data_IF_518912201840
#
_entry.id   IF_518912201840
#
_cell.length_a   1.000
_cell.length_b   1.000
_cell.length_c   1.000
_cell.angle_alpha   90.00
_cell.angle_beta   90.00
_cell.angle_gamma   90.00
#
_symmetry.space_group_name_H-M   'P 1'
#
loop_
_entity.id
_entity.type
_entity.pdbx_description
1 polymer ?
#
# COMPACT_ATOMS: atom_id res chain seq x y z
N UNK A 1 -4.86 51.89 68.90
CA UNK A 1 -4.11 52.89 68.66
C UNK A 1 -2.54 52.46 67.57
N UNK A 2 -2.71 53.04 66.27
CA UNK A 2 -1.46 53.73 66.12
C UNK A 2 -0.54 52.87 65.54
N UNK A 3 -0.25 52.75 64.59
CA UNK A 3 1.64 53.27 64.22
C UNK A 3 2.51 51.79 63.65
N UNK A 4 3.03 51.86 62.93
CA UNK A 4 4.38 51.97 61.87
C UNK A 4 5.16 51.53 62.31
N UNK A 5 6.69 50.55 62.03
CA UNK A 5 7.20 50.78 60.45
C UNK A 5 8.60 49.76 60.57
N UNK A 6 8.60 49.05 59.77
CA UNK A 6 9.60 48.88 58.68
C UNK A 6 10.97 48.22 59.67
N UNK A 7 11.78 47.30 59.53
CA UNK A 7 12.73 46.93 58.28
C UNK A 7 13.17 45.60 58.05
N UNK A 8 13.03 45.28 56.52
CA UNK A 8 13.88 44.17 55.44
C UNK A 8 14.81 42.91 56.55
N UNK A 9 14.55 41.76 56.17
CA UNK A 9 15.93 40.95 55.66
C UNK A 9 15.38 39.93 53.96
N UNK A 10 16.01 40.48 53.05
CA UNK A 10 15.75 39.79 51.84
C UNK A 10 16.74 38.34 51.73
N UNK A 11 15.65 37.27 51.54
CA UNK A 11 16.38 36.21 50.79
C UNK A 11 15.07 35.30 49.58
N UNK A 12 15.32 35.32 48.55
CA UNK A 12 14.96 34.80 47.15
C UNK A 12 15.41 33.45 46.87
N UNK A 13 14.91 32.39 47.60
CA UNK A 13 15.25 31.34 47.25
C UNK A 13 14.42 30.67 46.26
N UNK A 14 14.53 30.60 44.59
CA UNK A 14 13.95 30.49 43.73
C UNK A 14 14.34 28.67 43.33
N UNK A 15 13.44 28.03 44.06
CA UNK A 15 13.02 26.47 43.85
C UNK A 15 12.61 26.24 42.88
N UNK A 16 14.00 25.07 41.97
CA UNK A 16 13.74 25.01 40.63
C UNK A 16 12.67 23.73 40.54
N UNK A 17 11.46 23.71 40.18
CA UNK A 17 10.53 22.31 39.68
C UNK A 17 11.25 21.53 38.81
N UNK A 18 11.82 20.17 38.79
CA UNK A 18 12.62 19.42 38.15
C UNK A 18 11.08 18.98 38.10
N UNK A 19 11.14 19.49 36.54
CA UNK A 19 10.00 18.51 35.50
C UNK A 19 10.42 17.49 35.24
N UNK A 20 9.97 16.17 35.69
CA UNK A 20 10.59 14.78 35.12
C UNK A 20 9.89 14.59 33.77
N UNK A 21 10.99 14.21 32.85
CA UNK A 21 10.61 14.31 31.40
C UNK A 21 10.11 12.52 31.38
N UNK A 22 9.04 12.26 31.99
CA UNK A 22 8.58 10.76 31.21
C UNK A 22 8.90 10.57 29.99
N UNK A 23 10.08 9.72 29.83
CA UNK A 23 10.75 9.27 28.51
C UNK A 23 9.60 8.63 27.40
N UNK A 24 9.29 9.13 26.45
CA UNK A 24 8.18 8.39 25.82
C UNK A 24 9.53 7.25 24.48
N UNK A 25 8.73 5.65 25.18
CA UNK A 25 9.25 4.94 24.39
C UNK A 25 9.45 4.95 22.88
N UNK A 26 9.82 5.21 21.90
CA UNK A 26 9.98 5.03 20.48
C UNK A 26 8.78 3.78 20.26
N UNK A 27 7.78 3.93 19.75
CA UNK A 27 7.10 2.84 18.87
C UNK A 27 7.81 1.57 18.68
N UNK A 28 7.81 0.22 18.81
CA UNK A 28 8.43 -0.67 18.05
C UNK A 28 7.91 -1.02 16.47
N UNK A 29 6.77 -0.39 15.98
CA UNK A 29 6.02 -0.75 15.18
C UNK A 29 7.35 -0.27 13.49
N UNK A 30 7.98 0.45 14.03
CA UNK A 30 9.25 0.75 12.80
C UNK A 30 10.40 0.12 12.54
N UNK A 31 11.14 -0.48 13.32
CA UNK A 31 12.26 -1.46 12.86
C UNK A 31 11.55 -3.10 12.23
N UNK A 32 10.45 -3.33 12.45
CA UNK A 32 9.68 -4.51 11.95
C UNK A 32 9.93 -4.33 10.01
N UNK A 33 9.47 -3.19 9.50
CA UNK A 33 9.18 -2.47 8.28
C UNK A 33 10.95 -2.60 7.72
N UNK A 34 11.72 -2.41 8.31
CA UNK A 34 13.41 -2.42 8.00
C UNK A 34 13.99 -3.42 7.86
N UNK A 35 13.65 -4.45 9.04
CA UNK A 35 14.29 -6.04 8.80
C UNK A 35 13.25 -6.79 7.92
N UNK A 36 11.95 -6.66 7.20
CA UNK A 36 11.59 -6.98 6.18
C UNK A 36 11.88 -6.68 4.89
N UNK A 37 12.65 -5.20 4.79
CA UNK A 37 12.95 -5.02 3.40
C UNK A 37 14.50 -5.75 3.26
N UNK A 38 15.35 -6.07 4.71
CA UNK A 38 16.76 -6.88 4.15
C UNK A 38 16.00 -7.92 3.91
N UNK A 39 15.28 -8.77 4.60
CA UNK A 39 14.58 -10.01 4.33
C UNK A 39 14.03 -10.33 2.89
N UNK A 40 13.33 -9.50 2.61
CA UNK A 40 12.84 -9.71 1.10
C UNK A 40 14.10 -9.29 -0.13
N UNK A 41 15.25 -8.12 0.62
CA UNK A 41 15.89 -7.96 -0.73
C UNK A 41 17.21 -9.27 -0.58
N UNK A 42 17.37 -10.06 0.37
CA UNK A 42 17.92 -11.56 0.78
C UNK A 42 17.63 -12.36 -0.12
N UNK A 43 16.04 -12.42 -0.23
CA UNK A 43 15.14 -13.83 -0.58
C UNK A 43 15.21 -13.28 -2.47
N UNK A 44 15.61 -12.22 -3.00
CA UNK A 44 15.35 -11.62 -4.38
C UNK A 44 16.41 -11.94 -4.94
N UNK A 45 17.53 -11.67 -4.40
CA UNK A 45 18.90 -11.42 -4.90
C UNK A 45 20.12 -12.59 -4.89
N UNK A 46 19.87 -13.04 -3.49
CA UNK A 46 20.71 -14.32 -3.07
C UNK A 46 20.61 -15.71 -3.87
N UNK A 47 21.91 -15.60 -4.89
CA UNK A 47 21.88 -16.18 -6.03
C UNK A 47 22.41 -17.91 -5.90
N UNK A 48 23.33 -17.24 -4.04
CA UNK A 48 24.18 -18.67 -3.97
C UNK A 48 23.68 -19.54 -2.93
N UNK A 49 22.88 -19.21 -2.32
CA UNK A 49 21.57 -19.52 -1.09
C UNK A 49 22.35 -19.62 0.56
N UNK A 50 23.61 -18.71 0.43
CA UNK A 50 24.04 -18.54 1.81
C UNK A 50 23.61 -17.58 2.89
N UNK A 51 22.25 -17.46 2.56
CA UNK A 51 21.85 -16.19 3.12
C UNK A 51 22.08 -14.87 3.23
N UNK A 52 22.55 -14.50 2.51
CA UNK A 52 23.67 -13.00 2.01
C UNK A 52 23.45 -12.76 0.37
N UNK A 53 23.69 -11.29 0.64
CA UNK A 53 24.13 -10.84 -0.83
C UNK A 53 25.13 -9.79 -1.06
N UNK A 54 26.09 -10.41 -1.69
CA UNK A 54 26.97 -9.65 -2.36
C UNK A 54 26.75 -8.49 -3.03
N UNK A 55 27.64 -7.81 -3.24
CA UNK A 55 28.00 -6.51 -4.00
C UNK A 55 27.78 -6.79 -5.56
N UNK A 56 28.75 -7.98 -5.98
CA UNK A 56 28.73 -8.69 -7.25
C UNK A 56 27.77 -9.70 -7.33
N UNK A 57 27.10 -10.32 -6.60
CA UNK A 57 25.90 -10.78 -7.08
C UNK A 57 24.50 -9.65 -7.60
N UNK A 58 24.54 -8.93 -6.76
CA UNK A 58 23.45 -7.74 -7.04
C UNK A 58 23.93 -6.82 -8.03
N UNK A 59 25.03 -6.92 -8.32
CA UNK A 59 25.56 -5.77 -9.45
C UNK A 59 24.81 -7.24 -10.96
N UNK A 60 25.41 -8.07 -10.49
CA UNK A 60 24.75 -8.97 -11.31
C UNK A 60 23.80 -8.87 -12.02
N UNK A 61 23.06 -9.33 -11.11
CA UNK A 61 21.38 -9.72 -11.23
C UNK A 61 20.95 -7.99 -12.17
N UNK A 62 21.15 -6.83 -11.70
CA UNK A 62 20.95 -5.47 -12.35
C UNK A 62 21.36 -5.81 -13.31
N UNK A 63 22.95 -5.94 -13.63
CA UNK A 63 22.96 -5.94 -15.22
C UNK A 63 22.51 -6.75 -16.43
N UNK A 64 21.82 -8.17 -15.75
CA UNK A 64 21.19 -8.89 -16.35
C UNK A 64 20.03 -7.98 -16.79
N UNK A 65 19.76 -7.21 -15.66
CA UNK A 65 17.64 -6.36 -15.59
C UNK A 65 17.76 -5.61 -16.83
N UNK A 66 18.75 -4.42 -17.06
CA UNK A 66 19.53 -3.73 -17.40
C UNK A 66 19.09 -4.44 -19.17
N UNK A 67 19.66 -5.13 -19.50
CA UNK A 67 19.80 -5.77 -21.01
C UNK A 67 18.62 -6.15 -21.41
N UNK A 68 17.67 -6.63 -20.48
CA UNK A 68 16.91 -7.06 -20.78
C UNK A 68 15.65 -6.08 -20.52
N UNK A 69 15.54 -4.98 -20.50
CA UNK A 69 14.87 -3.88 -20.36
C UNK A 69 15.20 -2.88 -21.99
N UNK A 70 16.69 -2.65 -21.72
CA UNK A 70 16.81 -2.36 -23.08
C UNK A 70 16.64 -3.19 -24.08
N UNK A 71 15.29 -3.27 -25.08
CA UNK A 71 14.81 -3.95 -25.57
C UNK A 71 15.17 -3.01 -27.21
N UNK A 72 15.62 -2.50 -27.26
CA UNK A 72 16.33 -1.62 -28.60
C UNK A 72 17.28 -2.27 -28.69
N UNK A 73 18.40 -2.70 -27.75
CA UNK A 73 19.67 -2.70 -27.31
C UNK A 73 20.58 -1.25 -27.73
N UNK A 74 20.16 -0.53 -27.60
CA UNK A 74 21.12 0.83 -28.00
C UNK A 74 21.70 1.26 -26.90
N UNK A 75 22.03 0.52 -25.29
CA UNK A 75 22.64 1.12 -24.19
C UNK A 75 22.51 1.75 -23.43
N UNK A 76 20.93 2.24 -23.53
CA UNK A 76 19.68 3.15 -22.98
C UNK A 76 18.98 2.56 -22.70
N UNK A 77 17.96 2.56 -21.87
CA UNK A 77 16.57 2.63 -21.65
C UNK A 77 15.73 3.35 -21.26
N UNK A 78 15.11 3.72 -22.47
CA UNK A 78 13.69 4.98 -22.31
C UNK A 78 12.65 4.56 -21.47
N UNK A 79 12.12 6.00 -21.14
CA UNK A 79 10.72 5.78 -21.06
C UNK A 79 9.95 4.70 -21.27
N UNK A 80 9.34 4.60 -22.47
CA UNK A 80 8.49 3.16 -23.33
C UNK A 80 9.02 1.86 -22.50
N UNK A 81 10.76 1.59 -22.78
CA UNK A 81 11.17 0.12 -22.13
C UNK A 81 10.87 0.02 -20.79
N UNK A 82 11.25 0.97 -19.61
CA UNK A 82 11.38 1.32 -18.40
C UNK A 82 9.62 1.17 -17.92
N UNK A 83 8.86 1.79 -18.69
CA UNK A 83 7.51 1.90 -18.28
C UNK A 83 6.80 0.08 -18.32
N UNK A 84 7.10 -0.43 -19.55
CA UNK A 84 6.63 -1.61 -20.92
C UNK A 84 7.35 -2.86 -19.38
N UNK A 85 8.67 -2.49 -19.05
CA UNK A 85 8.94 -3.30 -18.24
C UNK A 85 8.09 -3.70 -16.93
N UNK A 86 8.31 -2.38 -16.11
CA UNK A 86 7.57 -2.43 -15.10
C UNK A 86 6.13 -2.78 -14.86
N UNK A 87 5.06 -2.33 -16.22
CA UNK A 87 3.83 -2.28 -16.72
C UNK A 87 3.65 -4.27 -16.54
N UNK A 88 4.63 -4.61 -17.29
CA UNK A 88 4.13 -6.08 -17.70
C UNK A 88 4.32 -7.22 -16.62
N UNK A 89 5.61 -6.67 -15.54
CA UNK A 89 5.35 -7.57 -13.99
C UNK A 89 4.09 -7.39 -13.54
N UNK A 90 3.57 -5.98 -13.30
CA UNK A 90 2.64 -5.53 -12.42
C UNK A 90 1.21 -6.24 -12.96
N UNK A 91 1.07 -5.81 -14.56
CA UNK A 91 0.13 -6.90 -15.52
C UNK A 91 -0.13 -8.53 -14.96
N UNK A 92 0.98 -8.71 -14.79
CA UNK A 92 1.09 -10.35 -14.50
C UNK A 92 0.38 -10.71 -13.19
N UNK A 93 0.86 -9.81 -11.85
CA UNK A 93 0.63 -10.11 -10.93
C UNK A 93 -0.94 -9.51 -10.47
N UNK A 94 -1.80 -8.79 -11.68
CA UNK A 94 -2.97 -8.10 -11.29
C UNK A 94 -3.98 -9.36 -12.76
N UNK A 95 -3.16 -10.07 -13.04
CA UNK A 95 -4.11 -11.57 -13.59
C UNK A 95 -4.33 -12.36 -13.07
N UNK A 96 -3.15 -12.49 -12.15
CA UNK A 96 -3.29 -13.65 -10.93
C UNK A 96 -3.93 -13.48 -10.21
N UNK A 97 -4.12 -12.19 -9.70
CA UNK A 97 -5.02 -11.73 -8.59
C UNK A 97 -6.74 -11.76 -9.33
N UNK A 98 -6.95 -11.25 -10.77
CA UNK A 98 -8.13 -11.20 -11.28
C UNK A 98 -8.66 -12.84 -11.14
N UNK A 99 -7.78 -13.46 -11.56
CA UNK A 99 -8.27 -15.02 -11.52
C UNK A 99 -8.29 -15.74 -10.02
N UNK A 100 -7.79 -15.28 -9.06
CA UNK A 100 -8.57 -15.85 -7.66
C UNK A 100 -9.70 -15.27 -7.17
N UNK A 101 -10.07 -13.41 -7.84
CA UNK A 101 -11.14 -13.24 -7.27
C UNK A 101 -12.07 -13.71 -8.09
N UNK A 102 -12.15 -14.00 -9.52
CA UNK A 102 -13.00 -14.47 -9.99
C UNK A 102 -13.50 -16.15 -9.93
N UNK A 103 -12.35 -17.05 -9.49
CA UNK A 103 -12.61 -18.46 -8.65
C UNK A 103 -13.90 -17.93 -7.63
N UNK A 104 -13.45 -16.95 -6.70
CA UNK A 104 -14.51 -16.68 -5.48
C UNK A 104 -16.14 -16.23 -5.80
N UNK A 105 -16.17 -16.33 -7.25
CA UNK A 105 -17.50 -15.02 -7.61
C UNK A 105 -18.84 -16.21 -7.58
N UNK A 106 -18.01 -17.67 -7.44
CA UNK A 106 -19.45 -18.20 -7.19
C UNK A 106 -20.04 -18.42 -5.62
N UNK A 107 -18.84 -18.41 -5.02
CA UNK A 107 -19.13 -19.06 -3.55
C UNK A 107 -19.30 -17.39 -3.04
N UNK A 108 -19.45 -16.27 -3.59
CA UNK A 108 -19.99 -15.14 -3.40
C UNK A 108 -21.58 -14.94 -3.94
N UNK A 109 -21.79 -15.53 -5.19
CA UNK A 109 -22.76 -15.58 -5.38
C UNK A 109 -24.00 -16.45 -4.46
N UNK A 110 -23.67 -17.91 -4.23
CA UNK A 110 -23.69 -18.50 -3.39
C UNK A 110 -24.20 -18.18 -1.88
N UNK A 111 -23.10 -17.24 -1.75
CA UNK A 111 -23.93 -16.59 -0.13
C UNK A 111 -24.90 -15.52 0.01
N UNK A 112 -24.95 -15.34 -1.06
CA UNK A 112 -26.58 -14.16 -1.34
C UNK A 112 -27.47 -14.91 -1.84
N UNK A 113 -27.85 -15.56 -2.68
CA UNK A 113 -28.77 -16.83 -3.08
C UNK A 113 -28.58 -17.55 -1.59
N UNK A 114 -29.55 -17.14 -0.47
CA UNK A 114 -30.20 -18.02 0.27
C UNK A 114 -31.14 -18.86 0.14
N UNK A 115 -32.19 -18.74 -0.41
CA UNK A 115 -32.70 -20.00 -1.00
C UNK A 115 -32.31 -21.24 -1.65
N UNK A 116 -31.45 -21.00 -2.28
CA UNK A 116 -30.97 -21.69 -3.43
C UNK A 116 -31.42 -22.03 -4.22
N UNK A 117 -32.02 -20.79 -5.36
CA UNK A 117 -33.06 -21.29 -5.89
C UNK A 117 -32.19 -20.84 -7.21
N UNK A 118 -31.22 -20.57 -7.39
CA UNK A 118 -30.06 -20.08 -8.41
C UNK A 118 -30.11 -19.01 -8.77
N UNK A 119 -30.66 -18.43 -8.43
CA UNK A 119 -30.99 -16.67 -8.88
C UNK A 119 -30.55 -16.21 -7.34
N UNK A 120 -30.65 -14.59 -7.31
CA UNK A 120 -30.53 -13.28 -6.44
C UNK A 120 -31.77 -12.72 -6.71
N UNK A 121 -33.02 -12.63 -5.86
CA UNK A 121 -34.01 -11.90 -6.15
C UNK A 121 -33.63 -10.79 -4.78
N UNK A 122 -34.49 -9.52 -5.64
CA UNK A 122 -34.20 -8.35 -5.51
C UNK A 122 -34.26 -8.39 -3.86
N UNK A 123 -35.31 -9.09 -2.94
CA UNK A 123 -35.00 -8.92 -0.99
C UNK A 123 -33.64 -9.80 -0.82
N UNK A 124 -33.20 -10.62 -1.51
CA UNK A 124 -31.95 -11.13 -1.03
C UNK A 124 -30.59 -10.66 -1.19
N UNK A 125 -30.73 -9.45 -2.50
CA UNK A 125 -29.66 -8.58 -2.81
C UNK A 125 -29.81 -7.89 -1.56
N UNK A 126 -31.18 -7.29 -1.29
CA UNK A 126 -31.16 -6.02 -0.04
C UNK A 126 -30.83 -6.28 0.68
N UNK A 127 -31.36 -7.30 1.80
CA UNK A 127 -30.96 -8.07 2.69
C UNK A 127 -29.26 -8.21 2.79
N UNK A 128 -28.81 -8.37 1.78
CA UNK A 128 -26.78 -8.73 1.68
C UNK A 128 -26.47 -7.12 2.02
N UNK A 129 -26.72 -6.47 1.71
CA UNK A 129 -26.53 -4.48 1.65
C UNK A 129 -26.99 -4.51 3.10
N UNK A 130 -27.97 -4.89 3.61
CA UNK A 130 -28.25 -4.39 4.48
C UNK A 130 -27.49 -4.96 6.17
N UNK A 131 -27.02 -5.71 5.64
CA UNK A 131 -26.13 -6.30 7.16
C UNK A 131 -24.70 -5.48 6.89
N UNK A 132 -24.20 -5.03 5.71
CA UNK A 132 -23.04 -4.31 5.77
C UNK A 132 -23.75 -2.64 6.50
N UNK A 133 -24.20 -2.28 6.03
CA UNK A 133 -24.87 -0.91 6.36
C UNK A 133 -25.05 -1.21 8.08
N UNK A 134 -25.46 -1.68 8.42
CA UNK A 134 -26.24 -1.81 10.04
C UNK A 134 -24.91 -2.68 10.44
N UNK A 135 -23.79 -2.92 10.54
CA UNK A 135 -22.81 -3.28 10.71
C UNK A 135 -21.76 -1.96 11.11
N UNK A 136 -21.78 -1.11 10.25
CA UNK A 136 -21.57 -0.33 9.76
C UNK A 136 -22.03 1.00 10.87
N UNK A 137 -23.19 1.15 10.82
CA UNK A 137 -24.17 2.13 11.11
C UNK A 137 -24.11 1.37 12.87
N UNK A 138 -22.79 2.07 13.99
CA UNK A 138 -23.01 1.76 15.04
C UNK A 138 -23.55 2.28 15.64
N UNK A 139 -24.02 3.55 15.61
CA UNK A 139 -24.97 4.31 16.61
C UNK A 139 -26.16 4.81 16.40
N UNK A 140 -26.79 3.55 15.44
CA UNK A 140 -28.13 3.48 14.84
C UNK A 140 -28.67 4.78 14.61
N UNK A 141 -27.73 5.61 13.75
CA UNK A 141 -28.76 7.42 13.59
C UNK A 141 -29.38 7.04 11.95
N UNK A 142 -29.10 6.09 11.73
CA UNK A 142 -29.43 5.79 9.94
C UNK A 142 -28.15 6.63 8.77
N UNK A 143 -27.13 7.07 9.19
CA UNK A 143 -26.59 6.73 8.34
C UNK A 143 -25.15 6.77 8.63
N UNK A 144 -24.08 5.83 7.54
CA UNK A 144 -22.73 5.65 7.87
C UNK A 144 -21.71 6.65 8.35
N UNK A 145 -20.97 7.17 8.82
CA UNK A 145 -19.92 8.31 8.69
C UNK A 145 -19.00 8.75 9.72
N UNK A 146 -18.05 9.41 9.94
CA UNK A 146 -17.08 9.39 10.96
C UNK A 146 -16.84 9.30 12.16
N UNK A 147 -18.46 9.19 12.61
CA UNK A 147 -18.79 9.13 14.03
C UNK A 147 -19.10 7.82 14.53
N UNK A 148 -18.83 6.86 13.23
CA UNK A 148 -19.17 5.44 13.51
C UNK A 148 -17.48 4.54 13.77
N UNK A 149 -17.87 3.78 14.67
CA UNK A 149 -16.15 3.31 14.90
C UNK A 149 -16.15 2.26 13.71
N UNK A 150 -14.74 2.40 12.77
CA UNK A 150 -14.51 1.02 12.03
C UNK A 150 -14.53 -0.25 12.61
N UNK A 151 -15.16 -1.38 12.37
CA UNK A 151 -15.43 -2.44 12.93
C UNK A 151 -14.04 -3.03 13.49
N UNK A 152 -13.89 -3.02 14.03
CA UNK A 152 -12.74 -4.09 14.92
C UNK A 152 -11.80 -5.10 13.77
N UNK A 153 -10.88 -4.80 13.30
CA UNK A 153 -10.46 -6.08 12.31
C UNK A 153 -10.32 -6.78 13.60
N UNK A 154 -10.38 -7.91 12.84
CA UNK A 154 -10.29 -9.44 13.79
C UNK A 154 -8.95 -9.00 14.33
N UNK A 155 -8.57 -9.59 15.42
CA UNK A 155 -7.32 -10.11 16.00
C UNK A 155 -6.27 -11.10 15.04
N UNK A 156 -5.74 -10.68 14.38
CA UNK A 156 -4.71 -11.46 13.56
C UNK A 156 -4.42 -12.69 14.65
N UNK A 157 -4.66 -13.83 14.70
CA UNK A 157 -4.25 -14.77 16.05
C UNK A 157 -3.04 -15.04 15.63
N UNK A 158 -2.70 -14.04 17.19
CA UNK A 158 -1.05 -13.90 17.20
C UNK A 158 -0.70 -15.74 16.91
N UNK A 159 0.39 -15.52 15.98
CA UNK A 159 1.33 -16.00 15.05
C UNK A 159 1.71 -17.45 15.57
N UNK A 160 0.58 -18.28 16.07
CA UNK A 160 1.43 -20.02 16.55
C UNK A 160 2.66 -19.88 15.76
N UNK A 161 3.70 -20.24 16.76
CA UNK A 161 4.98 -20.58 16.01
C UNK A 161 5.05 -21.55 14.98
N UNK A 162 4.29 -22.16 14.33
CA UNK A 162 4.04 -22.43 13.44
C UNK A 162 3.91 -21.72 11.84
N UNK A 163 3.23 -20.81 12.07
CA UNK A 163 2.69 -19.59 11.10
C UNK A 163 4.19 -18.63 11.39
N UNK A 164 4.99 -18.22 11.93
CA UNK A 164 6.34 -17.70 12.35
C UNK A 164 7.14 -18.04 10.88
N UNK A 165 7.16 -19.18 10.31
CA UNK A 165 8.06 -19.82 8.93
C UNK A 165 7.36 -19.81 7.90
N UNK A 166 5.85 -19.52 8.17
CA UNK A 166 5.22 -19.08 6.79
C UNK A 166 5.58 -17.97 6.00
N UNK A 167 6.13 -18.32 4.81
CA UNK A 167 5.88 -17.14 3.82
C UNK A 167 5.10 -15.86 4.08
N UNK A 168 5.81 -14.36 4.29
CA UNK A 168 4.44 -13.50 4.31
C UNK A 168 3.32 -13.47 3.32
N UNK A 169 2.07 -13.43 3.34
CA UNK A 169 0.92 -13.11 2.24
C UNK A 169 1.40 -12.02 1.21
N UNK A 170 1.69 -12.41 0.16
CA UNK A 170 2.04 -11.47 -1.04
C UNK A 170 0.70 -10.52 -0.74
N UNK A 171 1.65 -9.06 -0.95
CA UNK A 171 0.16 -7.98 -1.14
C UNK A 171 -0.42 -8.00 -2.07
N UNK A 172 -1.91 -7.75 -1.46
CA UNK A 172 -2.96 -8.44 -2.48
C UNK A 172 -2.81 -6.97 -3.20
N UNK A 173 -2.51 -7.33 -4.57
CA UNK A 173 -2.33 -6.14 -5.66
C UNK A 173 -3.50 -5.13 -5.68
N UNK A 174 -4.70 -6.49 -6.01
CA UNK A 174 -6.00 -5.69 -6.33
C UNK A 174 -7.17 -5.91 -5.24
N UNK A 175 -7.45 -4.68 -4.59
CA UNK A 175 -7.95 -4.66 -3.52
C UNK A 175 -9.52 -3.94 -4.02
N UNK A 176 -10.37 -4.99 -3.45
CA UNK A 176 -11.51 -4.16 -4.20
C UNK A 176 -12.15 -3.76 -3.09
N UNK A 177 -12.89 -2.51 -3.47
CA UNK A 177 -14.01 -1.73 -2.19
C UNK A 177 -15.01 -2.91 -1.60
N UNK A 178 -14.66 -3.04 0.24
CA UNK A 178 -15.94 -3.78 0.45
C UNK A 178 -17.04 -3.18 1.22
N UNK A 179 -18.12 -4.05 1.58
CA UNK A 179 -19.04 -3.71 2.51
C UNK A 179 -18.84 -3.50 4.16
N UNK A 180 -17.87 -3.84 4.12
CA UNK A 180 -17.40 -4.35 5.55
C UNK A 180 -16.05 -3.36 6.35
N UNK A 181 -16.27 -2.62 5.60
CA UNK A 181 -15.28 -1.01 6.44
C UNK A 181 -16.33 -0.15 6.06
N UNK A 182 -16.21 1.20 6.69
CA UNK A 182 -16.59 2.55 6.48
C UNK A 182 -15.81 3.10 5.47
N UNK A 183 -14.48 3.01 5.27
CA UNK A 183 -14.20 3.71 4.06
C UNK A 183 -14.71 2.75 3.07
N UNK A 184 -14.47 1.04 2.36
CA UNK A 184 -15.69 0.86 1.28
C UNK A 184 -16.85 1.11 1.29
N UNK A 185 -17.51 1.24 2.27
CA UNK A 185 -18.88 1.73 2.38
C UNK A 185 -18.81 3.26 1.18
N UNK A 186 -18.68 4.16 2.22
CA UNK A 186 -18.09 5.26 1.47
C UNK A 186 -17.35 5.36 0.44
N UNK A 187 -16.74 5.11 -0.53
CA UNK A 187 -16.14 4.29 -1.76
C UNK A 187 -17.20 4.25 -3.00
N UNK A 188 -18.06 3.38 -2.34
CA UNK A 188 -19.28 2.72 -2.84
C UNK A 188 -20.80 3.36 -3.18
N UNK A 189 -21.02 3.74 -1.65
CA UNK A 189 -22.38 4.45 -1.88
C UNK A 189 -22.17 6.05 -1.87
N UNK A 190 -21.24 6.97 -1.52
CA UNK A 190 -21.19 8.55 -0.76
C UNK A 190 -21.20 8.99 -2.22
N UNK A 191 -22.08 9.62 -2.80
CA UNK A 191 -22.66 10.27 -4.16
C UNK A 191 -22.26 11.51 -4.18
N UNK A 192 -22.60 12.15 -2.76
CA UNK A 192 -22.65 13.70 -3.06
C UNK A 192 -20.68 13.49 -2.44
N UNK A 193 -20.00 12.81 -1.67
CA UNK A 193 -18.83 13.05 -1.34
C UNK A 193 -18.70 13.72 -0.34
N UNK A 194 -19.43 13.92 0.70
CA UNK A 194 -19.62 14.38 2.03
C UNK A 194 -19.37 13.77 3.15
N UNK A 195 -18.78 12.66 3.27
CA UNK A 195 -18.20 11.80 3.78
C UNK A 195 -18.87 11.39 4.77
N UNK A 196 -20.13 11.16 4.27
CA UNK A 196 -21.35 10.11 5.00
C UNK A 196 -22.13 9.28 3.72
N UNK A 197 -22.65 8.22 4.09
CA UNK A 197 -23.49 7.62 3.65
C UNK A 197 -25.14 7.10 4.17
N UNK A 198 -25.83 8.30 3.22
CA UNK A 198 -27.66 8.36 3.86
C UNK A 198 -28.16 7.27 3.51
N UNK A 199 -28.93 6.71 4.38
CA UNK A 199 -30.32 5.67 3.64
C UNK A 199 -30.55 5.97 2.58
N UNK A 200 -31.22 6.80 2.34
CA UNK A 200 -31.52 6.90 0.53
C UNK A 200 -30.52 6.87 -0.65
N UNK A 201 -29.20 7.31 -0.20
CA UNK A 201 -27.84 7.05 -1.24
C UNK A 201 -27.67 5.68 -1.29
N UNK A 202 -27.51 4.88 0.48
CA UNK A 202 -27.41 4.02 0.25
C UNK A 202 -28.33 2.86 -1.15
N UNK A 203 -29.73 3.15 -0.59
CA UNK A 203 -31.08 2.64 -0.98
C UNK A 203 -31.17 2.62 -2.49
N UNK A 204 -30.66 3.95 -3.09
CA UNK A 204 -30.97 4.40 -4.37
C UNK A 204 -29.83 3.55 -5.61
N UNK A 205 -28.44 3.57 -5.00
CA UNK A 205 -27.21 3.35 -5.44
C UNK A 205 -27.33 1.21 -5.59
N UNK A 206 -28.29 1.28 -4.78
CA UNK A 206 -28.39 -0.50 -4.63
C UNK A 206 -29.20 -0.95 -5.78
N UNK A 207 -30.45 0.30 -5.99
CA UNK A 207 -31.03 -0.51 -7.00
C UNK A 207 -31.07 0.25 -8.12
N UNK A 208 -30.21 1.36 -8.52
CA UNK A 208 -29.22 1.47 -9.96
C UNK A 208 -28.37 0.02 -10.00
N UNK A 209 -27.94 -0.49 -8.57
CA UNK A 209 -26.80 -1.26 -9.11
C UNK A 209 -27.67 -2.80 -9.68
N UNK A 210 -28.32 -2.76 -8.56
CA UNK A 210 -29.48 -4.30 -9.16
C UNK A 210 -30.17 -3.88 -10.71
N UNK A 211 -30.33 -3.08 -11.15
CA UNK A 211 -31.17 -2.72 -12.40
C UNK A 211 -29.84 -2.89 -13.29
N UNK A 212 -28.48 -2.33 -13.47
CA UNK A 212 -27.50 -2.57 -14.05
C UNK A 212 -26.76 -3.98 -13.90
N UNK A 213 -27.51 -4.89 -13.35
CA UNK A 213 -26.83 -6.45 -13.11
C UNK A 213 -27.86 -7.33 -13.55
N UNK A 214 -29.40 -6.95 -13.46
CA UNK A 214 -30.03 -7.75 -14.26
C UNK A 214 -30.59 -6.87 -15.76
N UNK A 215 -29.63 -7.50 -16.43
CA UNK A 215 -29.42 -7.30 -17.72
C UNK A 215 -30.94 -7.40 -18.40
N UNK A 216 -31.40 -9.35 -17.75
CA UNK A 216 -32.51 -9.62 -18.49
C UNK A 216 -34.10 -9.25 -18.22
N UNK A 217 -33.84 -8.13 -17.60
CA UNK A 217 -35.24 -7.28 -16.90
C UNK A 217 -35.56 -8.35 -16.24
N UNK A 218 -35.73 -9.62 -15.96
CA UNK A 218 -36.52 -10.49 -14.84
C UNK A 218 -37.06 -10.40 -13.55
N UNK A 219 -36.31 -9.23 -13.14
CA UNK A 219 -36.69 -8.73 -11.39
C UNK A 219 -35.02 -9.30 -10.99
N UNK A 220 -34.55 -10.46 -11.47
CA UNK A 220 -33.48 -11.08 -10.48
C UNK A 220 -32.59 -11.17 -11.29
N UNK A 221 -31.35 -11.72 -10.68
CA UNK A 221 -29.90 -12.09 -10.90
C UNK A 221 -29.50 -13.46 -10.80
N UNK A 222 -29.33 -13.81 -12.75
CA UNK A 222 -29.00 -15.24 -12.55
C UNK A 222 -27.00 -15.33 -12.14
N UNK A 223 -26.29 -16.33 -12.17
CA UNK A 223 -24.70 -16.42 -12.15
C UNK A 223 -24.33 -15.91 -13.08
N UNK A 224 -24.79 -15.88 -14.39
CA UNK A 224 -23.88 -14.99 -15.50
C UNK A 224 -24.01 -14.08 -15.32
N UNK A 225 -24.98 -13.01 -15.35
CA UNK A 225 -25.31 -11.86 -14.56
C UNK A 225 -24.59 -11.02 -13.58
N UNK A 226 -24.28 -11.86 -12.24
CA UNK A 226 -23.67 -11.55 -11.36
C UNK A 226 -22.12 -11.82 -11.56
N UNK A 227 -21.47 -12.66 -12.67
CA UNK A 227 -20.39 -12.75 -13.03
C UNK A 227 -19.71 -11.87 -13.44
N UNK A 228 -20.49 -11.32 -14.40
CA UNK A 228 -20.71 -10.47 -15.23
C UNK A 228 -19.61 -9.08 -15.34
N UNK A 229 -21.06 -8.45 -14.13
CA UNK A 229 -21.24 -7.33 -13.27
C UNK A 229 -19.68 -7.46 -12.28
N UNK A 230 -19.15 -8.04 -11.73
CA UNK A 230 -18.31 -8.23 -11.15
C UNK A 230 -16.98 -8.53 -11.53
N UNK A 231 -16.62 -8.92 -12.76
CA UNK A 231 -15.74 -8.74 -13.28
C UNK A 231 -15.65 -7.50 -14.32
N UNK A 232 -16.66 -6.98 -14.54
CA UNK A 232 -16.74 -5.21 -15.37
C UNK A 232 -15.98 -4.30 -13.88
N UNK A 233 -16.25 -4.45 -13.34
CA UNK A 233 -15.87 -3.73 -11.82
C UNK A 233 -14.19 -4.32 -11.48
N UNK A 234 -13.98 -5.55 -11.79
CA UNK A 234 -12.52 -5.82 -11.41
C UNK A 234 -12.01 -5.13 -12.56
N UNK A 235 -11.89 -5.48 -13.95
CA UNK A 235 -11.64 -4.45 -14.98
C UNK A 235 -11.49 -2.85 -15.12
N UNK A 236 -12.51 -2.40 -13.88
CA UNK A 236 -12.08 -0.77 -14.08
C UNK A 236 -10.96 -0.84 -12.74
N UNK A 237 -11.51 -1.59 -11.69
CA UNK A 237 -10.06 -1.60 -10.67
C UNK A 237 -8.45 -1.43 -11.48
N UNK A 238 -8.44 -2.94 -12.00
CA UNK A 238 -7.29 -3.24 -12.71
C UNK A 238 -6.54 -1.63 -13.70
N UNK A 239 -7.61 -1.54 -13.99
CA UNK A 239 -7.31 -0.19 -14.95
C UNK A 239 -6.94 0.82 -14.14
N UNK A 240 -7.25 1.22 -12.69
CA UNK A 240 -7.15 2.62 -12.04
C UNK A 240 -5.96 1.92 -11.36
N UNK A 241 -5.32 0.74 -10.91
CA UNK A 241 -4.59 0.30 -10.52
C UNK A 241 -2.71 0.18 -11.62
N UNK A 242 -3.07 0.41 -12.92
CA UNK A 242 -2.69 0.16 -14.03
C UNK A 242 -2.47 1.32 -14.37
N UNK A 243 -3.07 2.37 -13.82
CA UNK A 243 -3.07 4.30 -14.19
C UNK A 243 -2.28 4.26 -13.23
N UNK A 244 -2.20 4.29 -12.24
CA UNK A 244 -1.54 4.41 -11.28
C UNK A 244 -0.02 3.91 -10.94
N UNK A 245 -0.01 2.90 -11.00
CA UNK A 245 1.12 2.25 -11.24
C UNK A 245 2.33 3.04 -12.38
N UNK A 246 1.45 3.00 -13.72
CA UNK A 246 2.58 3.70 -14.54
C UNK A 246 2.86 5.08 -14.45
N UNK A 247 1.97 5.68 -13.51
CA UNK A 247 2.38 7.69 -13.47
C UNK A 247 3.45 7.31 -12.24
N UNK A 248 3.72 6.13 -11.43
CA UNK A 248 4.74 6.20 -10.34
C UNK A 248 5.65 5.67 -10.91
N UNK A 249 5.63 4.72 -12.10
CA UNK A 249 6.79 4.44 -13.16
C UNK A 249 7.26 5.78 -13.47
N UNK A 250 6.97 6.26 -14.06
CA UNK A 250 7.00 7.89 -14.29
C UNK A 250 8.23 8.50 -13.73
N UNK A 251 7.39 8.89 -12.33
CA UNK A 251 8.23 9.48 -11.03
C UNK A 251 9.61 8.39 -11.28
N UNK A 252 9.54 8.02 -10.82
CA UNK A 252 11.02 6.77 -11.12
C UNK A 252 11.45 6.90 -12.06
N UNK A 253 11.22 6.86 -13.01
CA UNK A 253 12.10 7.13 -14.15
C UNK A 253 13.16 8.21 -14.12
N UNK A 254 12.32 9.49 -13.78
CA UNK A 254 12.58 10.73 -13.29
C UNK A 254 13.71 11.14 -12.27
N UNK A 255 13.53 10.07 -11.77
CA UNK A 255 14.22 9.81 -10.14
C UNK A 255 15.65 9.44 -10.83
N UNK A 256 15.81 8.42 -11.75
CA UNK A 256 17.01 7.66 -12.42
C UNK A 256 17.39 8.65 -13.34
N UNK A 257 17.09 9.16 -14.08
CA UNK A 257 17.29 10.05 -15.38
C UNK A 257 17.81 11.47 -14.46
N UNK A 258 19.35 11.86 -14.04
CA UNK A 258 19.28 12.66 -13.44
C UNK A 258 20.53 13.53 -14.33
N UNK A 259 20.65 13.49 -15.56
CA UNK A 259 21.36 14.07 -16.38
C UNK A 259 20.22 14.62 -17.35
N UNK A 260 19.14 14.17 -16.60
CA UNK A 260 17.86 15.13 -17.85
C UNK A 260 17.59 15.21 -19.51
N UNK A 261 18.47 13.39 -19.62
CA UNK A 261 18.26 13.06 -20.77
C UNK A 261 17.37 12.22 -21.26
N UNK A 262 16.15 12.05 -20.83
CA UNK A 262 15.04 10.98 -21.22
C UNK A 262 15.17 9.77 -21.20
N UNK A 263 16.36 9.29 -20.76
CA UNK A 263 17.32 8.18 -20.61
C UNK A 263 17.60 7.64 -19.43
N UNK A 264 17.67 6.53 -19.41
CA UNK A 264 18.60 5.96 -18.27
C UNK A 264 19.93 5.40 -18.96
N UNK A 265 21.00 6.18 -18.24
CA UNK A 265 22.09 5.55 -18.70
C UNK A 265 22.41 4.56 -17.59
N UNK A 266 23.65 3.50 -18.25
CA UNK A 266 23.99 2.37 -17.56
C UNK A 266 25.04 3.12 -15.98
N UNK A 267 25.23 4.20 -16.23
CA UNK A 267 26.10 4.51 -14.70
C UNK A 267 24.89 5.34 -13.85
N UNK A 268 23.80 5.55 -14.37
CA UNK A 268 22.71 6.14 -13.60
C UNK A 268 22.38 5.30 -13.24
N UNK A 269 21.95 3.86 -13.85
CA UNK A 269 21.46 2.80 -13.28
C UNK A 269 22.06 2.19 -12.26
N UNK A 270 23.47 2.03 -12.47
CA UNK A 270 24.59 1.81 -11.23
C UNK A 270 24.51 2.38 -9.62
N UNK A 271 24.69 3.57 -10.39
CA UNK A 271 24.49 4.40 -8.99
C UNK A 271 22.94 4.02 -7.95
N UNK A 272 22.03 4.41 -8.79
CA UNK A 272 20.34 3.49 -8.28
C UNK A 272 21.06 2.55 -7.52
N UNK A 273 20.83 1.59 -7.93
CA UNK A 273 21.45 0.52 -7.13
C UNK A 273 22.55 0.66 -6.25
N UNK A 274 23.87 1.10 -6.10
CA UNK A 274 24.44 1.16 -5.30
C UNK A 274 23.76 1.76 -4.10
N UNK A 275 23.09 2.78 -4.36
CA UNK A 275 22.04 3.41 -3.21
C UNK A 275 20.93 2.48 -2.17
N UNK A 276 20.65 1.86 -3.19
CA UNK A 276 19.75 1.13 -2.71
C UNK A 276 20.48 -0.14 -1.58
N UNK A 277 21.36 -0.93 -2.19
CA UNK A 277 22.90 -1.33 -1.65
C UNK A 277 23.61 -0.92 -0.47
N UNK A 278 23.65 0.12 -0.19
CA UNK A 278 24.29 1.25 0.81
C UNK A 278 23.49 1.27 1.74
N UNK A 279 22.18 1.44 1.49
CA UNK A 279 20.66 1.65 2.66
C UNK A 279 20.90 0.19 3.74
N UNK A 280 20.93 -0.96 3.18
CA UNK A 280 20.30 -2.16 3.61
C UNK A 280 21.83 -2.72 4.39
N UNK A 281 23.08 -2.36 3.69
CA UNK A 281 24.58 -2.61 4.00
C UNK A 281 24.96 -1.46 5.18
N UNK A 282 24.22 -1.94 6.47
CA UNK A 282 24.55 -0.62 7.29
C UNK A 282 25.02 -1.19 7.99
N UNK A 283 26.04 -2.54 8.14
CA UNK A 283 27.00 -2.79 8.61
C UNK A 283 28.58 -2.22 8.03
N UNK A 284 28.05 -1.88 6.47
CA UNK A 284 29.29 -1.58 5.87
C UNK A 284 30.31 -2.17 5.51
N UNK A 285 30.25 -3.84 5.60
CA UNK A 285 30.95 -4.75 4.95
C UNK A 285 31.06 -5.27 4.10
N UNK A 286 30.29 -4.93 3.09
CA UNK A 286 29.99 -4.96 1.26
C UNK A 286 28.97 -5.92 0.97
N UNK A 287 28.42 -6.81 2.09
CA UNK A 287 27.30 -7.74 1.94
C UNK A 287 26.01 -7.01 3.12
N UNK A 288 24.78 -7.60 2.68
CA UNK A 288 23.48 -7.35 2.82
C UNK A 288 22.66 -9.26 3.81
N UNK A 289 22.99 -8.85 4.67
CA UNK A 289 22.61 -9.92 5.86
C UNK A 289 21.86 -9.91 6.68
N UNK A 290 21.25 -10.88 7.23
CA UNK A 290 20.00 -10.45 8.32
C UNK A 290 20.53 -10.07 9.44
N UNK A 291 21.89 -10.18 9.50
CA UNK A 291 22.69 -9.45 10.53
C UNK A 291 22.59 -7.86 10.22
N UNK A 292 22.76 -7.40 9.76
CA UNK A 292 22.40 -5.81 9.51
C UNK A 292 21.62 -5.22 10.29
N UNK A 293 21.96 -4.35 10.91
CA UNK A 293 21.16 -3.29 11.66
C UNK A 293 19.68 -3.01 10.61
N UNK A 294 18.66 -2.63 11.04
CA UNK A 294 17.53 -2.25 10.43
C UNK A 294 17.77 -1.38 9.38
N UNK A 295 17.86 -0.43 8.36
CA UNK A 295 17.98 0.84 7.62
C UNK A 295 16.86 2.20 8.02
N UNK A 296 17.70 3.20 8.71
CA UNK A 296 16.71 4.38 8.75
C UNK A 296 15.54 4.51 8.14
N UNK A 297 14.41 5.31 8.90
CA UNK A 297 13.22 5.12 8.65
C UNK A 297 13.77 6.47 6.61
N UNK A 298 12.82 6.22 5.58
CA UNK A 298 13.11 7.02 4.48
C UNK A 298 12.32 8.38 5.67
N UNK A 299 13.26 9.47 5.03
CA UNK A 299 12.65 10.57 5.55
C UNK A 299 12.04 11.18 4.12
N UNK A 300 10.96 11.76 4.37
CA UNK A 300 10.08 12.30 3.36
C UNK A 300 10.89 13.65 2.83
N UNK A 301 11.13 13.28 1.18
CA UNK A 301 12.30 14.51 0.77
C UNK A 301 13.67 14.08 0.61
N UNK A 302 14.05 13.11 1.15
CA UNK A 302 15.36 13.32 0.78
C UNK A 302 16.01 12.44 -0.91
N UNK A 303 15.18 12.20 -1.60
CA UNK A 303 15.32 12.36 -3.07
C UNK A 303 16.35 12.90 -3.82
N UNK A 304 15.43 14.24 -2.88
CA UNK A 304 16.11 15.68 -3.71
C UNK A 304 17.93 16.19 -2.82
N UNK A 305 17.88 15.55 -1.70
CA UNK A 305 18.97 16.12 -1.09
C UNK A 305 20.15 14.95 -1.90
N UNK A 306 19.75 13.77 -2.56
CA UNK A 306 20.73 12.68 -2.87
C UNK A 306 20.98 12.97 -4.11
N UNK A 307 19.95 13.27 -4.89
CA UNK A 307 20.22 13.84 -5.74
C UNK A 307 21.25 14.94 -6.43
N UNK A 308 21.27 16.39 -5.48
CA UNK A 308 21.86 17.31 -5.62
C UNK A 308 23.19 16.61 -4.97
N UNK A 309 23.99 16.19 -4.18
CA UNK A 309 24.96 15.41 -3.59
C UNK A 309 25.69 14.65 -4.53
N UNK A 310 25.05 13.90 -5.78
CA UNK A 310 25.80 13.44 -7.11
C UNK A 310 25.51 14.08 -8.05
N UNK A 311 24.74 15.08 -8.49
CA UNK A 311 25.51 16.61 -9.32
C UNK A 311 26.88 16.86 -8.74
N UNK A 312 27.19 17.25 -7.41
CA UNK A 312 27.87 17.85 -6.76
C UNK A 312 29.05 17.41 -6.99
N UNK A 313 29.11 16.22 -7.11
CA UNK A 313 30.57 15.06 -6.82
C UNK A 313 30.81 14.66 -8.70
N UNK A 314 29.66 14.70 -9.48
CA UNK A 314 30.04 14.79 -10.71
C UNK A 314 31.05 15.91 -11.86
N UNK A 315 30.28 17.16 -10.91
CA UNK A 315 30.74 18.51 -11.49
C UNK A 315 32.33 18.71 -11.04
N UNK A 316 33.06 18.23 -10.42
CA UNK A 316 34.18 18.72 -9.94
C UNK A 316 35.41 17.82 -10.76
N UNK A 317 35.92 18.35 -11.67
CA UNK A 317 37.29 17.90 -12.93
C UNK A 317 38.42 17.83 -12.42
N UNK A 318 39.02 17.07 -11.69
CA UNK A 318 40.99 17.38 -11.37
C UNK A 318 41.51 17.40 -12.39
#
# INVERSE_FOLDING_TARGET
>A
MKKHLITALACASATLATASIAADKPSTATHENGAQATAFFIEQYDSNGDGKVDAAEFASFRQVRYAETDANKDGQVDLDEYVSEYAGRHDRELDHARKGQVEQTQTRFRSVDKDADGFISRAEFDASGERGFVHIDTNKDGKVDAADAEPARPAQPAATTAKANAKPPRRDVLKMPSTHTRAGLLEIYDADGDGAVTRTEFDRQRGEAFARTDASHDGRIDAEEYQSEFEDRLDRQIAKNREASNKQSGVRFKALDTNADDKIGAAEYTASGQRMFDRLDTARDGVVSRDDPPPPPREPGSESKDAAASREKAASPR
#
